data_IF_806277483094
#
_entry.id   IF_806277483094
#
_cell.length_a   1.000
_cell.length_b   1.000
_cell.length_c   1.000
_cell.angle_alpha   90.00
_cell.angle_beta   90.00
_cell.angle_gamma   90.00
#
_symmetry.space_group_name_H-M   'P 1'
#
loop_
_entity.id
_entity.type
_entity.pdbx_description
1 polymer ?
#
# COMPACT_ATOMS: atom_id res chain seq x y z
N UNK A 1 4.22 -6.55 -11.04
CA UNK A 1 3.69 -6.64 -9.42
C UNK A 1 4.96 -6.59 -8.38
N UNK A 2 4.76 -8.22 -8.60
CA UNK A 2 6.33 -9.08 -7.29
C UNK A 2 7.62 -7.99 -7.70
N UNK A 3 7.54 -7.57 -6.13
CA UNK A 3 8.79 -6.63 -5.84
C UNK A 3 8.60 -5.95 -4.90
N UNK A 4 9.43 -5.05 -4.91
CA UNK A 4 9.27 -4.30 -3.48
C UNK A 4 9.61 -2.60 -3.95
N UNK A 5 8.34 -2.12 -3.16
CA UNK A 5 7.97 -0.71 -3.87
C UNK A 5 7.78 0.47 -2.33
N UNK A 6 8.26 1.24 -2.88
CA UNK A 6 8.40 2.47 -2.09
C UNK A 6 7.29 3.19 -2.65
N UNK A 7 6.40 3.29 -1.06
CA UNK A 7 5.36 4.74 -1.74
C UNK A 7 6.03 5.84 -1.98
N UNK A 8 5.97 6.75 -2.81
CA UNK A 8 6.28 8.21 -3.36
C UNK A 8 5.23 9.32 -2.75
N UNK A 9 3.44 8.61 -3.09
CA UNK A 9 2.65 9.61 -2.73
C UNK A 9 1.40 8.98 -3.05
N UNK A 10 0.39 9.52 -2.50
CA UNK A 10 -1.10 9.63 -2.80
C UNK A 10 -1.97 10.91 -3.55
N UNK A 11 -2.41 11.05 -4.01
CA UNK A 11 -3.22 12.19 -4.78
C UNK A 11 -5.48 11.95 -4.10
N UNK A 12 -5.52 12.89 -3.64
CA UNK A 12 -7.06 13.03 -3.51
C UNK A 12 -7.61 12.74 -4.83
N UNK A 13 -9.32 12.89 -5.11
CA UNK A 13 -10.49 12.62 -5.85
C UNK A 13 -10.28 13.90 -6.93
N UNK A 14 -9.31 15.05 -6.44
CA UNK A 14 -9.36 16.40 -7.48
C UNK A 14 -7.81 16.06 -8.25
N UNK A 15 -6.81 15.11 -7.97
CA UNK A 15 -5.79 15.05 -8.00
C UNK A 15 -4.61 15.81 -7.91
N UNK A 16 -5.30 16.55 -6.10
CA UNK A 16 -4.09 17.18 -5.84
C UNK A 16 -3.53 15.82 -4.54
N UNK A 17 -2.37 16.40 -4.60
CA UNK A 17 -1.14 15.78 -3.61
C UNK A 17 -1.77 16.10 -1.86
N UNK A 18 -2.06 14.99 -1.25
CA UNK A 18 -2.30 14.49 0.10
C UNK A 18 -0.65 14.61 0.58
N UNK A 19 -0.50 15.57 1.66
CA UNK A 19 0.58 16.02 2.13
C UNK A 19 -0.07 15.78 3.62
N UNK A 20 -0.58 14.63 3.93
CA UNK A 20 -0.27 13.99 5.96
C UNK A 20 1.12 13.27 6.22
N UNK A 21 0.94 12.87 7.05
CA UNK A 21 1.80 12.40 8.16
C UNK A 21 3.06 11.40 7.66
N UNK A 22 2.89 11.14 6.25
CA UNK A 22 2.99 9.91 5.67
C UNK A 22 3.92 10.42 4.56
N UNK A 23 3.64 12.00 3.70
CA UNK A 23 4.22 12.27 3.14
C UNK A 23 5.80 12.40 3.07
N UNK A 24 6.30 11.27 1.97
CA UNK A 24 7.39 11.56 2.10
C UNK A 24 8.56 10.67 2.86
N UNK A 25 8.09 10.25 3.33
CA UNK A 25 8.60 8.86 5.14
C UNK A 25 8.87 7.52 3.70
N UNK A 26 8.63 7.61 2.85
CA UNK A 26 9.20 5.98 1.72
C UNK A 26 9.08 5.03 2.29
N UNK A 27 8.02 4.81 3.16
CA UNK A 27 7.69 3.72 3.48
C UNK A 27 7.36 2.24 1.91
N UNK A 28 8.50 0.77 2.44
CA UNK A 28 7.51 -0.03 1.42
C UNK A 28 6.66 -0.75 1.72
N UNK A 29 6.11 -1.41 0.24
CA UNK A 29 5.39 -2.52 0.22
C UNK A 29 5.83 -3.18 -0.58
N UNK A 30 5.81 -4.74 0.16
CA UNK A 30 6.22 -5.81 -0.63
C UNK A 30 5.14 -7.00 -1.04
N UNK A 31 5.40 -7.75 -2.18
CA UNK A 31 4.29 -7.96 -3.44
C UNK A 31 5.58 -9.16 -3.29
N UNK A 32 5.49 -10.20 -2.94
CA UNK A 32 5.63 -11.61 -2.87
C UNK A 32 5.00 -12.45 -4.01
N UNK A 33 5.93 -13.53 -4.42
CA UNK A 33 5.43 -14.09 -5.29
C UNK A 33 4.60 -15.24 -5.09
N UNK A 34 4.55 -15.89 -3.83
CA UNK A 34 3.89 -16.67 -3.03
C UNK A 34 2.20 -16.17 -2.99
N UNK A 35 2.37 -14.44 -3.51
CA UNK A 35 0.82 -14.13 -3.13
C UNK A 35 0.90 -13.32 -2.20
N UNK A 36 1.32 -12.85 -1.05
CA UNK A 36 1.45 -12.20 0.38
C UNK A 36 1.84 -10.51 -0.42
N UNK A 37 1.32 -9.50 0.53
CA UNK A 37 1.63 -8.12 0.74
C UNK A 37 2.03 -7.91 2.15
N UNK A 38 3.13 -7.42 1.84
CA UNK A 38 3.80 -6.97 3.65
C UNK A 38 4.06 -5.75 3.49
N UNK A 39 3.35 -5.01 4.49
CA UNK A 39 3.88 -3.55 4.79
C UNK A 39 4.51 -3.26 5.16
N UNK A 40 5.43 -1.92 5.36
CA UNK A 40 6.51 -2.08 6.18
C UNK A 40 6.07 -1.54 7.83
N UNK A 41 6.76 -1.84 8.66
CA UNK A 41 6.45 -2.50 10.05
C UNK A 41 6.76 -0.71 10.57
N UNK A 42 7.43 0.02 10.21
CA UNK A 42 7.60 1.85 10.34
C UNK A 42 5.89 2.35 9.90
N UNK A 43 5.59 2.31 8.77
CA UNK A 43 4.45 2.23 8.50
C UNK A 43 2.96 1.72 9.32
N UNK A 44 3.29 0.87 9.72
CA UNK A 44 2.51 0.18 10.54
C UNK A 44 2.52 1.05 12.37
N UNK A 45 3.50 1.21 12.83
CA UNK A 45 3.74 1.74 13.89
C UNK A 45 3.30 3.21 13.68
N UNK A 46 3.60 3.81 12.77
CA UNK A 46 3.31 5.39 13.14
C UNK A 46 2.13 5.60 12.67
N UNK A 47 1.26 4.81 12.13
CA UNK A 47 -0.54 4.92 11.78
C UNK A 47 -0.57 4.32 13.30
N UNK A 48 -0.64 3.34 13.80
CA UNK A 48 -1.12 3.17 15.37
C UNK A 48 -0.98 4.64 16.12
N UNK A 49 0.32 5.02 15.65
CA UNK A 49 0.45 6.58 16.88
C UNK A 49 -0.77 7.21 16.33
N UNK A 50 -0.57 7.79 15.35
CA UNK A 50 -1.57 8.56 14.22
C UNK A 50 -3.00 8.31 14.99
N UNK A 51 -3.46 7.03 15.47
CA UNK A 51 -4.50 6.38 16.09
C UNK A 51 -4.71 6.86 17.00
N UNK A 52 -3.50 7.04 18.45
CA UNK A 52 -3.44 7.12 19.77
C UNK A 52 -2.98 6.06 20.41
N UNK A 53 -2.91 5.23 19.84
CA UNK A 53 -2.11 3.94 20.57
C UNK A 53 -0.56 4.18 20.54
N UNK A 54 -0.17 3.71 21.68
CA UNK A 54 1.48 4.38 22.09
C UNK A 54 2.16 2.67 22.61
N UNK A 55 1.27 1.78 22.80
CA UNK A 55 1.69 0.41 22.94
C UNK A 55 2.71 -0.12 21.52
N UNK A 56 4.14 -0.83 22.10
CA UNK A 56 4.68 -1.12 21.27
C UNK A 56 3.96 -2.29 20.23
N UNK A 57 4.74 -1.93 18.82
CA UNK A 57 3.91 -3.01 18.07
C UNK A 57 3.91 -4.26 17.89
N UNK A 58 3.18 -5.27 18.82
CA UNK A 58 3.37 -6.65 18.39
C UNK A 58 3.55 -7.10 17.34
N UNK A 59 4.51 -8.34 16.58
CA UNK A 59 4.72 -8.60 15.42
C UNK A 59 3.71 -9.40 15.11
N UNK A 60 3.00 -10.61 16.34
CA UNK A 60 1.78 -11.00 16.20
C UNK A 60 0.23 -10.43 15.76
N UNK A 61 0.49 -8.75 15.82
CA UNK A 61 -0.50 -8.33 15.78
C UNK A 61 -0.76 -7.76 14.31
N UNK A 62 0.51 -7.61 13.33
CA UNK A 62 0.81 -7.65 11.99
C UNK A 62 -0.66 -7.93 11.30
N UNK A 63 -1.46 -7.24 10.70
CA UNK A 63 -2.08 -8.35 9.40
C UNK A 63 -1.57 -9.03 8.92
N UNK A 64 -1.98 -10.28 8.31
CA UNK A 64 -1.28 -10.88 7.14
C UNK A 64 -2.78 -10.50 5.77
N UNK A 65 -1.83 -9.57 4.63
CA UNK A 65 -2.26 -9.50 3.61
C UNK A 65 -1.84 -10.43 2.74
N UNK A 66 -2.89 -11.30 1.57
CA UNK A 66 -2.73 -11.95 0.83
C UNK A 66 -3.47 -10.83 -0.78
N UNK A 67 -2.66 -11.34 -1.90
CA UNK A 67 -2.76 -10.61 -2.99
C UNK A 67 -2.88 -11.19 -4.59
N UNK A 68 -3.81 -10.78 -5.19
CA UNK A 68 -4.23 -11.51 -6.49
C UNK A 68 -4.57 -10.75 -7.58
N UNK A 69 -3.74 -10.59 -8.97
CA UNK A 69 -4.09 -9.94 -10.27
C UNK A 69 -5.22 -10.62 -10.87
N UNK A 70 -6.30 -9.63 -11.26
CA UNK A 70 -7.02 -10.22 -11.98
C UNK A 70 -7.28 -9.32 -13.50
N UNK A 71 -7.04 -9.89 -14.71
CA UNK A 71 -7.11 -9.70 -15.97
C UNK A 71 -5.82 -8.69 -16.08
N UNK A 72 -4.99 -8.52 -14.95
CA UNK A 72 -3.81 -7.61 -15.49
C UNK A 72 -3.92 -5.97 -15.28
N UNK A 73 -5.06 -5.75 -14.93
CA UNK A 73 -5.40 -4.63 -14.74
C UNK A 73 -6.55 -4.34 -13.12
N UNK A 74 -6.76 -5.19 -12.04
CA UNK A 74 -7.41 -5.12 -11.16
C UNK A 74 -6.25 -5.98 -10.43
N UNK A 75 -5.87 -5.52 -9.02
CA UNK A 75 -5.34 -6.04 -8.00
C UNK A 75 -6.73 -6.22 -6.90
N UNK A 76 -6.56 -7.84 -6.38
CA UNK A 76 -7.29 -8.15 -5.31
C UNK A 76 -6.71 -7.75 -3.93
N UNK A 77 -6.78 -7.53 -2.92
CA UNK A 77 -6.02 -7.37 -1.58
C UNK A 77 -6.87 -8.16 -0.69
N UNK A 78 -7.01 -9.13 0.03
CA UNK A 78 -7.41 -9.92 0.85
C UNK A 78 -6.76 -9.64 2.31
N UNK A 79 -7.71 -9.41 3.21
CA UNK A 79 -7.47 -8.67 4.78
C UNK A 79 -8.28 -9.75 5.02
N UNK A 80 -8.36 -10.27 6.55
CA UNK A 80 -8.82 -11.40 7.32
C UNK A 80 -10.24 -11.72 7.00
N UNK A 81 -10.91 -10.60 7.09
CA UNK A 81 -12.05 -10.83 6.83
C UNK A 81 -12.88 -9.87 5.68
N UNK A 82 -12.12 -9.05 4.74
CA UNK A 82 -12.47 -8.72 3.64
C UNK A 82 -11.38 -8.42 2.59
N UNK A 83 -11.91 -8.33 1.52
CA UNK A 83 -11.44 -7.76 0.01
C UNK A 83 -11.34 -6.71 -0.42
N UNK A 84 -10.15 -6.06 -0.62
CA UNK A 84 -10.42 -4.94 -1.76
C UNK A 84 -9.60 -5.22 -2.88
N UNK A 85 -10.57 -4.07 -4.22
CA UNK A 85 -10.34 -4.23 -5.61
C UNK A 85 -9.71 -2.97 -5.74
N UNK A 86 -8.24 -2.76 -6.30
CA UNK A 86 -7.81 -1.20 -6.69
C UNK A 86 -7.79 -1.72 -8.25
N UNK A 87 -7.51 -0.74 -9.12
CA UNK A 87 -7.40 -0.63 -10.45
C UNK A 87 -5.81 -0.46 -10.52
N UNK A 88 -4.86 -1.13 -11.02
CA UNK A 88 -3.61 -0.97 -11.52
C UNK A 88 -2.92 -0.63 -12.82
N UNK A 89 -1.77 0.17 -12.24
CA UNK A 89 -1.07 0.64 -14.16
C UNK A 89 0.48 0.40 -13.75
N UNK A 90 1.56 0.47 -14.77
CA UNK A 90 2.53 1.28 -14.75
C UNK A 90 2.85 2.09 -15.55
N UNK A 91 3.98 3.05 -14.84
CA UNK A 91 4.35 3.94 -15.72
C UNK A 91 6.04 4.02 -15.83
N UNK A 92 6.47 3.27 -16.48
CA UNK A 92 7.99 2.83 -16.04
C UNK A 92 8.13 1.79 -14.90
N UNK A 93 9.14 2.71 -13.92
CA UNK A 93 9.70 2.06 -12.80
C UNK A 93 8.57 2.25 -11.81
N UNK A 94 6.94 3.02 -12.05
CA UNK A 94 6.01 3.39 -11.26
C UNK A 94 4.88 2.42 -11.01
N UNK A 95 4.72 1.92 -10.20
CA UNK A 95 3.65 1.16 -9.94
C UNK A 95 2.14 2.06 -9.79
N UNK A 96 1.09 2.42 -9.76
CA UNK A 96 0.22 3.24 -9.75
C UNK A 96 -1.11 2.48 -9.67
N UNK A 97 -1.81 2.55 -8.39
CA UNK A 97 -3.05 2.33 -7.92
C UNK A 97 -4.16 3.21 -8.54
N UNK A 98 -5.50 2.53 -8.72
CA UNK A 98 -6.78 3.41 -8.66
C UNK A 98 -7.76 3.27 -7.88
N UNK A 99 -8.11 3.83 -6.61
CA UNK A 99 -8.97 3.72 -6.01
C UNK A 99 -10.80 3.82 -6.25
N UNK A 100 -11.67 2.73 -5.63
CA UNK A 100 -12.91 3.49 -6.33
C UNK A 100 -13.63 5.05 -6.12
N UNK A 101 -12.73 5.50 -4.89
CA UNK A 101 -13.51 7.00 -4.57
C UNK A 101 -12.04 7.84 -5.74
N UNK A 102 -11.39 7.34 -5.98
CA UNK A 102 -11.06 8.59 -7.31
C UNK A 102 -9.80 8.87 -6.62
N UNK A 103 -9.39 8.24 -5.26
CA UNK A 103 -7.72 8.56 -5.15
C UNK A 103 -6.49 7.78 -6.08
N UNK A 104 -5.78 8.24 -6.17
CA UNK A 104 -4.53 7.66 -6.86
C UNK A 104 -3.18 7.32 -5.75
N UNK A 105 -2.73 6.10 -5.81
CA UNK A 105 -1.46 5.93 -5.26
C UNK A 105 -0.08 5.48 -5.63
N UNK A 106 0.79 6.03 -5.82
CA UNK A 106 1.96 5.80 -6.64
C UNK A 106 3.11 5.49 -5.81
N UNK A 107 3.74 4.19 -6.33
CA UNK A 107 5.00 3.71 -6.13
C UNK A 107 6.12 2.84 -6.98
N UNK A 108 7.15 3.85 -6.77
CA UNK A 108 8.50 3.44 -7.27
C UNK A 108 9.31 2.26 -6.83
N UNK A 109 9.48 1.35 -7.90
CA UNK A 109 10.24 0.01 -7.39
C UNK A 109 11.51 0.23 -6.99
N UNK A 110 11.55 -0.44 -6.08
CA UNK A 110 13.29 -0.18 -5.10
C UNK A 110 13.73 -1.61 -6.08
N UNK A 111 14.68 -0.97 -6.75
CA UNK A 111 15.94 -1.80 -7.51
C UNK A 111 16.29 -2.76 -5.81
#
# INVERSE_FOLDING_TARGET
>A
MVGKWVILFSKDANGEIIKDEFYGESYLETYTKDGKLILDAQFLRDDLKRNGITEPLEFSLIPTFSWKTMNNETIEIFASEDSRQNRYGFSGDTLIFGYSNGYMRYLLKRK
#
